data_IF_325135157192
#
_entry.id   IF_325135157192
#
_cell.length_a   1.000
_cell.length_b   1.000
_cell.length_c   1.000
_cell.angle_alpha   90.00
_cell.angle_beta   90.00
_cell.angle_gamma   90.00
#
_symmetry.space_group_name_H-M   'P 1'
#
loop_
_entity.id
_entity.type
_entity.pdbx_description
1 polymer ?
#
# COMPACT_ATOMS: atom_id res chain seq x y z
N UNK A 1 22.32 -15.77 40.49
CA UNK A 1 21.41 -14.87 41.29
C UNK A 1 19.99 -15.53 40.77
N UNK A 2 19.26 -16.53 40.69
CA UNK A 2 18.52 -17.24 39.59
C UNK A 2 17.19 -16.69 40.03
N UNK A 3 16.61 -16.38 40.81
CA UNK A 3 15.16 -16.31 41.49
C UNK A 3 15.11 -14.76 40.72
N UNK A 4 16.09 -14.02 40.97
CA UNK A 4 15.47 -12.16 40.10
C UNK A 4 15.28 -12.50 38.78
N UNK A 5 16.21 -13.08 37.69
CA UNK A 5 15.69 -13.16 36.36
C UNK A 5 14.87 -13.72 36.19
N UNK A 6 14.50 -15.18 36.86
CA UNK A 6 13.31 -15.95 36.51
C UNK A 6 11.82 -16.06 36.91
N UNK A 7 11.25 -15.06 37.90
CA UNK A 7 10.48 -14.39 38.64
C UNK A 7 10.20 -12.81 37.86
N UNK A 8 11.05 -12.11 38.03
CA UNK A 8 11.21 -11.18 38.01
C UNK A 8 10.97 -10.33 36.57
N UNK A 9 11.97 -11.08 35.29
CA UNK A 9 12.10 -10.76 34.67
C UNK A 9 11.00 -11.11 33.45
N UNK A 10 10.60 -12.41 33.60
CA UNK A 10 8.94 -12.64 32.76
C UNK A 10 7.79 -12.01 33.55
N UNK A 11 7.60 -11.53 34.78
CA UNK A 11 6.73 -10.31 35.04
C UNK A 11 6.80 -9.11 34.97
N UNK A 12 7.58 -8.39 34.70
CA UNK A 12 8.69 -7.26 33.85
C UNK A 12 8.06 -7.38 32.39
N UNK A 13 8.49 -8.01 31.58
CA UNK A 13 7.77 -8.56 30.79
C UNK A 13 6.77 -8.61 30.11
N UNK A 14 5.96 -9.27 30.73
CA UNK A 14 4.45 -9.16 31.09
C UNK A 14 3.71 -7.94 30.96
N UNK A 15 4.68 -7.04 32.57
CA UNK A 15 3.56 -5.83 32.80
C UNK A 15 4.33 -4.71 31.34
N UNK A 16 5.50 -4.76 30.52
CA UNK A 16 5.57 -4.16 29.88
C UNK A 16 4.99 -4.52 28.47
N UNK A 17 4.79 -5.78 27.98
CA UNK A 17 3.87 -6.41 26.99
C UNK A 17 2.51 -5.79 26.78
N UNK A 18 1.92 -5.47 27.77
CA UNK A 18 -0.03 -4.92 28.28
C UNK A 18 0.63 -3.58 27.96
N UNK A 19 1.40 -2.92 28.52
CA UNK A 19 1.39 -1.61 28.43
C UNK A 19 1.58 -1.48 26.93
N UNK A 20 2.70 -1.70 26.69
CA UNK A 20 2.94 -1.76 24.75
C UNK A 20 1.93 -2.42 23.90
N UNK A 21 0.93 -2.96 24.55
CA UNK A 21 -0.33 -3.70 23.54
C UNK A 21 -0.98 -2.29 24.02
N UNK A 22 -1.43 -1.85 24.73
CA UNK A 22 -1.98 -0.59 25.17
C UNK A 22 -2.17 0.68 24.48
N UNK A 23 -0.83 1.15 24.62
CA UNK A 23 0.20 2.23 23.80
C UNK A 23 -0.10 2.07 22.43
N UNK A 24 0.29 1.16 21.94
CA UNK A 24 0.34 0.44 19.82
C UNK A 24 -1.52 1.08 20.20
N UNK A 25 -2.34 0.18 20.90
CA UNK A 25 -3.67 0.33 20.56
C UNK A 25 -4.14 1.85 20.61
N UNK A 26 -4.03 2.04 21.34
CA UNK A 26 -4.65 3.68 21.37
C UNK A 26 -3.49 4.76 20.43
N UNK A 27 -2.12 4.43 19.79
CA UNK A 27 -1.75 5.35 19.16
C UNK A 27 -2.97 5.60 17.32
N UNK A 28 -3.30 4.80 17.58
CA UNK A 28 -4.43 4.75 16.09
C UNK A 28 -5.48 5.14 16.50
N UNK A 29 -5.43 5.45 17.94
CA UNK A 29 -6.94 6.94 17.62
C UNK A 29 -5.87 8.12 18.34
N UNK A 30 -5.10 8.22 18.10
CA UNK A 30 -4.55 9.48 18.08
C UNK A 30 -4.98 10.18 17.28
N UNK A 31 -5.18 11.78 17.23
CA UNK A 31 -5.96 12.73 16.07
C UNK A 31 -4.75 12.80 15.52
N UNK A 32 -3.44 13.12 15.97
CA UNK A 32 -1.89 13.38 14.81
C UNK A 32 -2.02 11.69 14.08
N UNK A 33 -2.29 10.67 14.34
CA UNK A 33 -2.68 9.01 13.00
C UNK A 33 -3.70 9.48 12.46
N UNK A 34 -4.78 9.97 12.52
CA UNK A 34 -5.87 10.22 11.81
C UNK A 34 -5.83 11.42 10.70
N UNK A 35 -4.80 12.57 11.46
CA UNK A 35 -4.96 13.54 10.87
C UNK A 35 -3.81 13.62 9.30
N UNK A 36 -3.50 12.51 8.94
CA UNK A 36 -3.31 11.91 7.79
C UNK A 36 -4.39 12.44 6.51
N UNK A 37 -4.46 13.49 5.60
CA UNK A 37 -5.08 13.75 4.99
C UNK A 37 -5.70 12.46 3.56
N UNK A 38 -6.94 11.95 3.52
CA UNK A 38 -7.37 11.33 2.89
C UNK A 38 -6.60 11.20 1.50
N UNK A 39 -5.66 10.45 1.16
CA UNK A 39 -5.55 10.17 -0.32
C UNK A 39 -7.02 11.50 -1.48
N UNK A 40 -7.07 12.64 -1.60
CA UNK A 40 -8.17 13.20 -2.42
C UNK A 40 -7.22 12.69 -3.77
N UNK A 41 -7.54 11.29 -4.33
CA UNK A 41 -7.43 11.00 -5.85
C UNK A 41 -8.78 12.35 -6.61
N UNK A 42 -8.59 13.13 -7.06
CA UNK A 42 -8.91 13.95 -7.98
C UNK A 42 -9.61 12.33 -8.59
N UNK A 43 -10.94 12.24 -8.87
CA UNK A 43 -11.92 11.45 -9.70
C UNK A 43 -10.84 11.28 -10.74
N UNK A 44 -10.43 10.04 -11.62
CA UNK A 44 -9.25 10.11 -12.37
C UNK A 44 -10.68 9.78 -13.45
N UNK A 45 -11.24 10.62 -14.31
CA UNK A 45 -12.29 10.78 -15.10
C UNK A 45 -11.83 8.99 -15.59
N UNK A 46 -13.36 8.11 -15.72
CA UNK A 46 -12.70 6.77 -16.20
C UNK A 46 -12.91 7.26 -17.67
N UNK A 47 -12.22 8.22 -18.55
CA UNK A 47 -12.17 8.29 -19.53
C UNK A 47 -11.55 7.55 -20.87
N UNK A 48 -12.31 6.52 -21.05
CA UNK A 48 -11.94 5.67 -22.11
C UNK A 48 -11.34 4.70 -22.53
N UNK A 49 -12.14 3.73 -21.80
CA UNK A 49 -11.86 2.36 -22.81
C UNK A 49 -12.20 2.96 -24.17
N UNK A 50 -10.77 4.07 -25.13
CA UNK A 50 -11.07 3.63 -26.48
C UNK A 50 -9.99 2.50 -26.69
N UNK A 51 -10.78 1.87 -27.37
CA UNK A 51 -10.03 0.64 -28.23
C UNK A 51 -8.65 1.46 -29.34
N UNK A 52 -7.96 1.74 -28.83
CA UNK A 52 -6.79 2.56 -29.24
C UNK A 52 -6.05 1.07 -30.14
N UNK A 53 -7.15 1.78 -31.40
CA UNK A 53 -6.48 0.83 -32.98
C UNK A 53 -5.11 0.96 -33.34
N UNK A 54 -4.24 -0.12 -33.54
CA UNK A 54 -3.08 0.34 -33.49
C UNK A 54 -2.86 1.12 -34.75
N UNK A 55 -3.71 0.97 -35.40
CA UNK A 55 -2.95 1.86 -36.90
C UNK A 55 -2.79 3.63 -36.43
N UNK A 56 -3.45 4.16 -35.19
CA UNK A 56 -3.23 5.46 -34.49
C UNK A 56 -1.99 5.48 -34.41
N UNK A 57 -1.25 4.14 -33.80
CA UNK A 57 -0.42 4.50 -32.71
C UNK A 57 0.87 4.32 -33.58
N UNK A 58 1.62 4.70 -35.03
CA UNK A 58 2.45 4.83 -36.14
C UNK A 58 2.79 3.18 -36.02
N UNK A 59 2.86 1.98 -35.96
CA UNK A 59 2.56 0.37 -36.18
C UNK A 59 2.73 0.14 -37.60
N UNK A 60 3.71 0.48 -38.04
CA UNK A 60 4.17 0.23 -39.73
C UNK A 60 3.23 -0.88 -40.34
N UNK A 61 2.15 -1.06 -40.92
CA UNK A 61 1.61 -1.59 -41.73
C UNK A 61 2.53 -2.16 -42.97
N UNK A 62 3.92 -2.53 -42.93
CA UNK A 62 4.69 -3.03 -44.16
C UNK A 62 3.67 -3.98 -45.19
N UNK A 63 2.59 -3.79 -45.56
CA UNK A 63 1.96 -4.30 -46.33
C UNK A 63 2.39 -4.13 -48.05
N UNK A 64 3.71 -4.59 -48.41
CA UNK A 64 4.56 -4.50 -49.30
C UNK A 64 3.03 -5.03 -50.44
N UNK A 65 2.93 -4.83 -51.62
CA UNK A 65 1.78 -5.17 -52.25
C UNK A 65 2.45 -5.87 -53.38
N UNK A 66 1.61 -7.39 -52.98
CA UNK A 66 2.17 -8.16 -53.90
C UNK A 66 2.12 -7.93 -54.85
N UNK A 67 3.13 -7.70 -55.80
CA UNK A 67 2.98 -7.65 -57.12
C UNK A 67 2.69 -8.73 -58.26
N UNK A 68 1.70 -9.10 -58.83
CA UNK A 68 1.09 -9.97 -60.02
C UNK A 68 2.51 -9.87 -60.99
N UNK A 69 2.86 -11.26 -61.25
CA UNK A 69 3.22 -11.64 -62.62
C UNK A 69 3.30 -13.36 -61.95
#
# INVERSE_FOLDING_TARGET
MTIIRQYIAPFIAILVFFVALVAVSARIFLPADMAAPAPIEEPIPQKQAVGVNPIFLGLNYSSLPVQIR
#
